data_IF_196791600062
#
_entry.id   IF_196791600062
#
_cell.length_a   1.000
_cell.length_b   1.000
_cell.length_c   1.000
_cell.angle_alpha   90.00
_cell.angle_beta   90.00
_cell.angle_gamma   90.00
#
_symmetry.space_group_name_H-M   'P 1'
#
loop_
_entity.id
_entity.type
_entity.pdbx_description
1 polymer ?
#
# COMPACT_ATOMS: atom_id res chain seq x y z
N UNK A 1 -9.03 0.17 9.89
CA UNK A 1 -7.47 0.61 8.79
C UNK A 1 -8.15 1.51 7.29
N UNK A 2 -8.99 0.98 7.18
CA UNK A 2 -9.92 1.59 5.90
C UNK A 2 -10.63 3.03 6.01
N UNK A 3 -10.81 3.56 7.13
CA UNK A 3 -11.29 5.02 7.57
C UNK A 3 -10.02 6.25 7.29
N UNK A 4 -9.04 5.51 7.35
CA UNK A 4 -7.89 6.86 6.74
C UNK A 4 -8.11 7.38 5.02
N UNK A 5 -8.74 6.21 4.00
CA UNK A 5 -8.61 6.61 3.11
C UNK A 5 -10.27 7.29 2.55
N UNK A 6 -10.76 7.57 3.15
CA UNK A 6 -12.16 7.59 3.36
C UNK A 6 -12.25 9.24 2.43
N UNK A 7 -11.64 9.85 2.54
CA UNK A 7 -10.95 11.78 2.10
C UNK A 7 -11.06 11.67 0.89
N UNK A 8 -10.85 12.74 0.11
CA UNK A 8 -10.28 12.75 -1.32
C UNK A 8 -8.51 12.89 -1.25
N UNK A 9 -8.12 13.02 0.28
CA UNK A 9 -6.78 13.01 0.30
C UNK A 9 -6.21 12.30 1.59
N UNK A 10 -4.79 11.34 1.18
CA UNK A 10 -4.12 10.54 2.40
C UNK A 10 -3.08 11.19 2.05
N UNK A 11 -2.51 12.07 3.37
CA UNK A 11 -1.20 12.08 3.45
C UNK A 11 -0.29 11.46 4.81
N UNK A 12 0.53 10.86 4.64
CA UNK A 12 1.37 9.89 5.49
C UNK A 12 1.32 10.83 6.92
N UNK A 13 1.58 9.74 8.22
CA UNK A 13 1.69 10.78 9.37
C UNK A 13 2.92 11.41 9.40
N UNK A 14 3.01 12.18 10.40
CA UNK A 14 4.35 12.72 10.57
C UNK A 14 5.41 12.02 10.83
N UNK A 15 6.76 11.94 10.94
CA UNK A 15 7.76 10.95 10.66
C UNK A 15 7.38 10.83 12.21
N UNK A 16 7.46 9.44 12.78
CA UNK A 16 7.68 9.04 14.29
C UNK A 16 8.97 8.52 14.43
N UNK A 17 9.60 9.46 15.44
CA UNK A 17 11.13 9.18 16.02
C UNK A 17 11.02 7.90 16.44
N UNK A 18 10.87 6.88 15.69
CA UNK A 18 10.79 5.36 16.44
C UNK A 18 12.02 4.49 15.47
N UNK A 19 11.99 5.42 13.89
CA UNK A 19 13.03 4.81 12.83
C UNK A 19 14.15 5.06 13.71
N UNK A 20 14.61 6.24 13.92
CA UNK A 20 15.98 6.46 14.45
C UNK A 20 16.75 5.43 15.47
N UNK A 21 16.02 5.13 16.52
CA UNK A 21 15.99 3.97 17.35
C UNK A 21 15.58 2.69 16.87
N UNK A 22 15.26 2.47 15.85
CA UNK A 22 15.24 0.87 15.32
C UNK A 22 16.50 0.80 14.29
N UNK A 23 16.63 1.97 13.83
CA UNK A 23 18.06 1.80 12.96
C UNK A 23 19.13 1.77 13.83
N UNK A 24 18.82 2.65 14.94
CA UNK A 24 20.60 2.38 15.69
C UNK A 24 20.37 0.94 16.49
N UNK A 25 19.32 0.25 16.96
CA UNK A 25 19.20 -1.00 17.91
C UNK A 25 19.67 -2.03 16.81
N UNK A 26 18.86 -2.27 15.62
CA UNK A 26 19.18 -3.62 15.21
C UNK A 26 20.25 -3.91 14.03
N UNK A 27 20.68 -2.40 13.36
CA UNK A 27 21.86 -2.17 12.75
C UNK A 27 21.82 -3.21 11.55
N UNK A 28 20.67 -3.63 11.20
CA UNK A 28 20.43 -4.26 10.23
C UNK A 28 19.75 -3.51 8.82
N UNK A 29 20.24 -3.24 7.76
CA UNK A 29 19.87 -3.11 7.00
C UNK A 29 18.91 -3.92 6.07
N UNK A 30 18.51 -4.76 6.62
CA UNK A 30 17.63 -5.76 6.07
C UNK A 30 16.33 -5.95 7.30
N UNK A 31 16.22 -5.42 8.17
CA UNK A 31 14.68 -5.52 8.58
C UNK A 31 13.53 -4.95 7.76
N UNK A 32 13.28 -3.70 6.58
CA UNK A 32 12.76 -3.75 6.03
C UNK A 32 11.83 -4.91 4.89
N UNK A 33 13.38 -4.91 4.48
CA UNK A 33 13.23 -6.06 3.45
C UNK A 33 12.50 -7.64 3.93
N UNK A 34 13.04 -7.84 4.50
CA UNK A 34 12.16 -9.32 5.23
C UNK A 34 10.90 -9.15 5.52
N UNK A 35 10.23 -7.95 6.11
CA UNK A 35 8.98 -7.37 6.01
C UNK A 35 8.50 -7.17 5.14
N UNK A 36 9.01 -6.99 3.79
CA UNK A 36 8.47 -6.89 2.85
C UNK A 36 8.36 -8.38 2.11
N UNK A 37 9.35 -9.25 2.57
CA UNK A 37 9.44 -10.49 1.73
C UNK A 37 8.31 -11.11 2.59
N UNK A 38 8.18 -11.16 3.80
CA UNK A 38 7.24 -11.81 5.11
C UNK A 38 5.31 -11.18 4.17
N UNK A 39 5.26 -10.20 3.42
CA UNK A 39 4.33 -9.57 2.93
C UNK A 39 3.82 -10.61 1.71
N UNK A 40 4.61 -10.34 0.37
CA UNK A 40 5.33 -11.52 -0.63
C UNK A 40 4.97 -12.73 -0.77
N UNK A 41 5.58 -13.38 0.72
CA UNK A 41 5.31 -15.12 0.98
C UNK A 41 4.11 -15.33 1.20
N UNK A 42 3.18 -14.51 1.94
CA UNK A 42 1.85 -14.50 2.31
C UNK A 42 0.84 -14.49 1.99
N UNK A 43 0.95 -13.17 1.10
CA UNK A 43 0.58 -12.78 -0.47
C UNK A 43 -0.07 -14.33 -1.80
N UNK A 44 1.50 -14.80 -1.60
CA UNK A 44 1.53 -16.74 -2.52
C UNK A 44 1.19 -17.23 -1.50
N UNK A 45 1.15 -17.52 -0.09
CA UNK A 45 0.18 -18.97 0.53
C UNK A 45 -0.74 -18.76 0.15
N UNK A 46 -1.16 -17.62 -0.04
CA UNK A 46 -3.00 -17.19 0.12
C UNK A 46 -3.70 -17.54 -1.44
N UNK A 47 -2.60 -17.16 -2.46
CA UNK A 47 -2.62 -17.22 -4.31
C UNK A 47 -2.48 -18.81 -4.51
N UNK A 48 -1.93 -19.35 -3.26
CA UNK A 48 -1.91 -20.94 -4.05
C UNK A 48 -2.92 -21.70 -3.27
N UNK A 49 -3.63 -20.88 -2.43
CA UNK A 49 -4.97 -22.05 -1.95
C UNK A 49 -6.00 -21.17 -2.64
N UNK A 50 -5.93 -20.70 -3.63
CA UNK A 50 -7.41 -19.68 -4.06
C UNK A 50 -7.94 -19.18 -3.57
N UNK A 51 -7.29 -18.42 -1.88
CA UNK A 51 -7.44 -17.49 -1.01
C UNK A 51 -7.11 -15.98 -1.70
N UNK A 52 -6.38 -15.82 -2.75
CA UNK A 52 -5.75 -14.59 -2.73
C UNK A 52 -7.11 -13.46 -3.84
N UNK A 53 -8.08 -13.47 -2.94
CA UNK A 53 -9.33 -12.14 -3.56
C UNK A 53 -8.31 -10.41 -3.93
N UNK A 54 -9.92 -10.24 -3.66
CA UNK A 54 -9.65 -8.57 -4.39
C UNK A 54 -9.81 -8.09 -2.74
N UNK A 55 -9.87 -7.98 -1.72
CA UNK A 55 -9.77 -7.91 -0.59
C UNK A 55 -8.51 -8.33 0.12
N UNK A 56 -7.79 -9.56 -0.35
CA UNK A 56 -6.49 -9.74 0.28
C UNK A 56 -5.32 -9.00 -0.85
N UNK A 57 -5.69 -8.78 -1.67
CA UNK A 57 -4.80 -7.97 -2.32
C UNK A 57 -4.61 -6.56 -1.92
N UNK A 58 -5.87 -5.55 -1.86
CA UNK A 58 -6.30 -4.59 -1.39
C UNK A 58 -5.22 -4.40 0.07
N UNK A 59 -5.71 -5.75 0.92
CA UNK A 59 -4.96 -5.24 2.62
C UNK A 59 -3.25 -5.76 2.48
N UNK A 60 -3.24 -6.37 1.51
CA UNK A 60 -1.48 -6.75 1.29
C UNK A 60 -0.98 -5.27 0.76
N UNK A 61 -1.21 -4.90 -0.42
CA UNK A 61 -0.85 -3.58 -0.34
C UNK A 61 -0.72 -2.15 0.13
N UNK A 62 -1.65 -1.99 0.68
CA UNK A 62 -2.03 -1.21 2.10
C UNK A 62 -0.81 -1.40 3.23
N UNK A 63 -0.98 -2.99 3.63
CA UNK A 63 0.22 -2.97 4.33
C UNK A 63 1.81 -2.24 4.09
N UNK A 64 2.22 -2.81 2.53
CA UNK A 64 2.83 -2.18 1.77
C UNK A 64 3.41 -0.90 1.86
N UNK A 65 2.17 -0.01 2.32
CA UNK A 65 2.08 1.10 2.18
C UNK A 65 3.00 1.36 3.79
N UNK A 66 2.24 1.46 4.66
CA UNK A 66 2.14 1.53 5.88
C UNK A 66 3.98 0.86 6.33
N UNK A 67 4.30 -0.57 5.33
CA UNK A 67 5.95 -0.69 5.61
C UNK A 67 6.85 0.28 4.77
N UNK A 68 6.54 0.88 3.75
CA UNK A 68 6.96 2.17 3.72
C UNK A 68 7.11 3.20 4.52
N UNK A 69 5.83 3.71 4.90
CA UNK A 69 6.05 4.77 5.64
C UNK A 69 6.55 4.51 7.04
N UNK A 70 6.86 3.50 7.47
CA UNK A 70 7.86 2.71 8.72
C UNK A 70 9.17 3.46 8.16
N UNK A 71 9.72 2.88 7.02
CA UNK A 71 10.77 2.79 6.47
C UNK A 71 11.19 4.38 5.94
N UNK A 72 10.61 5.64 6.31
CA UNK A 72 10.68 7.00 6.38
C UNK A 72 9.79 7.30 4.99
N UNK A 73 9.49 6.50 3.63
CA UNK A 73 8.50 7.56 2.55
C UNK A 73 7.59 8.32 3.25
N UNK A 74 7.35 8.87 2.53
CA UNK A 74 6.45 9.78 2.29
C UNK A 74 5.21 9.71 1.35
N UNK A 75 3.91 9.70 1.73
CA UNK A 75 3.10 9.96 0.27
C UNK A 75 1.92 10.92 0.41
N UNK A 76 1.90 11.66 -0.18
CA UNK A 76 0.71 12.72 -0.82
C UNK A 76 0.05 11.93 -1.81
N UNK A 77 -1.33 11.68 -1.86
CA UNK A 77 -1.97 11.06 -2.41
C UNK A 77 -3.39 11.98 -2.50
N UNK A 78 -4.02 12.41 -3.58
CA UNK A 78 -5.00 13.08 -3.89
C UNK A 78 -6.05 13.46 -5.25
N UNK A 79 -7.31 13.64 -4.57
CA UNK A 79 -8.26 13.23 -6.21
C UNK A 79 -8.98 12.19 -5.81
N UNK A 80 -8.22 11.22 -5.23
CA UNK A 80 -9.50 10.07 -4.74
C UNK A 80 -10.89 9.87 -4.83
N UNK A 81 -11.54 11.43 -4.49
CA UNK A 81 -12.94 11.68 -5.15
C UNK A 81 -13.33 11.79 -6.31
N UNK A 82 -12.23 11.66 -7.52
CA UNK A 82 -12.32 11.76 -9.17
C UNK A 82 -12.73 10.11 -8.92
N UNK A 83 -12.06 9.22 -8.47
CA UNK A 83 -12.10 7.49 -8.60
C UNK A 83 -13.90 7.27 -8.19
N UNK A 84 -14.53 7.87 -7.23
CA UNK A 84 -15.80 7.84 -6.60
C UNK A 84 -17.02 8.16 -7.48
N UNK A 85 -16.49 9.17 -8.68
CA UNK A 85 -17.40 9.87 -9.67
C UNK A 85 -17.40 9.30 -10.69
N UNK A 86 -16.67 8.43 -11.19
CA UNK A 86 -16.19 7.88 -12.33
C UNK A 86 -17.74 6.47 -12.32
N UNK A 87 -18.15 6.48 -13.74
CA UNK A 87 -19.12 5.37 -13.89
C UNK A 87 -18.82 4.41 -14.78
N UNK A 88 -19.32 3.06 -15.16
CA UNK A 88 -19.28 2.24 -16.38
C UNK A 88 -17.28 1.77 -15.76
N UNK A 89 -17.10 0.63 -16.68
CA UNK A 89 -15.43 0.73 -16.67
C UNK A 89 -14.64 1.87 -17.11
N UNK A 90 -13.35 1.51 -16.11
CA UNK A 90 -12.43 2.25 -16.57
C UNK A 90 -10.92 1.80 -16.89
N UNK A 91 -10.13 2.57 -17.43
CA UNK A 91 -8.67 1.99 -17.35
C UNK A 91 -7.69 2.98 -16.84
N UNK A 92 -6.95 2.35 -15.90
CA UNK A 92 -6.23 3.47 -15.21
C UNK A 92 -4.76 3.51 -16.05
N UNK A 93 -4.17 4.72 -16.32
CA UNK A 93 -3.07 5.49 -16.76
C UNK A 93 -1.98 5.79 -16.10
N UNK A 94 -1.19 5.75 -16.11
CA UNK A 94 -0.25 6.49 -15.31
C UNK A 94 1.39 6.03 -15.59
N UNK A 95 2.23 6.91 -15.23
CA UNK A 95 3.64 7.39 -15.32
C UNK A 95 3.93 6.23 -14.71
N UNK A 96 5.02 4.75 -14.77
CA UNK A 96 5.92 4.46 -13.75
C UNK A 96 7.10 4.41 -13.33
N UNK A 97 7.36 5.21 -12.28
CA UNK A 97 8.36 6.01 -11.76
C UNK A 97 9.22 5.37 -10.72
N UNK A 98 8.06 3.97 -10.34
CA UNK A 98 8.42 3.35 -9.22
C UNK A 98 7.80 2.03 -9.42
N UNK A 99 8.51 0.93 -8.68
CA UNK A 99 7.94 -0.42 -8.61
C UNK A 99 6.66 -0.02 -7.32
N UNK A 100 6.88 0.46 -6.58
CA UNK A 100 5.96 0.61 -5.53
C UNK A 100 4.76 1.13 -5.51
N UNK A 101 4.72 2.29 -6.63
CA UNK A 101 2.81 2.48 -7.33
C UNK A 101 2.36 0.96 -7.70
N UNK A 102 2.72 0.38 -8.44
CA UNK A 102 1.95 -0.95 -9.14
C UNK A 102 1.75 -1.61 -7.82
N UNK A 103 2.13 -1.67 -6.63
CA UNK A 103 1.93 -2.44 -5.51
C UNK A 103 1.03 -1.81 -4.40
N UNK A 104 1.19 -0.35 -4.63
CA UNK A 104 0.26 0.25 -3.79
C UNK A 104 -1.48 0.66 -4.17
N UNK A 105 -1.20 0.73 -5.38
CA UNK A 105 -2.21 1.32 -6.58
C UNK A 105 -3.25 0.44 -5.85
N UNK A 106 -3.52 -0.64 -5.89
CA UNK A 106 -4.55 -1.76 -6.00
C UNK A 106 -5.14 -1.55 -4.29
N UNK A 107 -4.44 -1.50 -3.03
CA UNK A 107 -4.97 -0.70 -1.84
C UNK A 107 -5.62 0.25 -2.21
N UNK A 108 -5.56 1.30 -2.76
CA UNK A 108 -6.19 2.74 -3.28
C UNK A 108 -7.58 2.97 -3.86
N UNK A 109 -7.09 1.69 -4.76
CA UNK A 109 -8.53 1.81 -6.50
C UNK A 109 -9.42 1.39 -5.15
N UNK A 110 -8.96 -0.76 -5.49
CA UNK A 110 -9.69 -1.47 -4.75
C UNK A 110 -10.97 -1.17 -3.56
N UNK A 111 -10.66 -0.16 -2.49
CA UNK A 111 -11.81 0.02 -1.39
C UNK A 111 -12.73 0.92 -2.04
N UNK A 112 -12.55 1.86 -3.00
CA UNK A 112 -13.32 2.78 -4.29
C UNK A 112 -14.41 2.18 -5.27
N UNK A 113 -13.56 1.44 -5.61
CA UNK A 113 -13.90 0.54 -6.78
C UNK A 113 -13.35 -1.04 -7.12
N UNK A 114 -13.66 -1.93 -6.74
CA UNK A 114 -13.64 -3.36 -7.13
C UNK A 114 -12.91 -3.32 -8.64
N UNK A 115 -11.99 -3.84 -8.63
CA UNK A 115 -11.72 -4.58 -9.87
C UNK A 115 -11.85 -5.94 -10.25
N UNK A 116 -12.27 -5.90 -11.27
CA UNK A 116 -12.99 -7.19 -11.95
C UNK A 116 -12.12 -7.88 -13.31
#
# INVERSE_FOLDING_TARGET
MRERIQGDRYDSPGSSPRLVREFLLLGSRWSPYSAFFGVMFRSRALALRNEYDDEAWSDSSIEVLHLLERCGARFHISGLDNLRKLQGPVVFVGNHMSTFETVILPGLINPIRPCT
#
